data_IF_514407934191
#
_entry.id   IF_514407934191
#
_cell.length_a   1.000
_cell.length_b   1.000
_cell.length_c   1.000
_cell.angle_alpha   90.00
_cell.angle_beta   90.00
_cell.angle_gamma   90.00
#
_symmetry.space_group_name_H-M   'P 1'
#
loop_
_entity.id
_entity.type
_entity.pdbx_description
1 polymer ?
#
# COMPACT_ATOMS: atom_id res chain seq x y z
N UNK A 1 -8.42 -7.02 4.64
CA UNK A 1 -8.02 -8.07 4.46
C UNK A 1 -6.53 -8.02 4.67
N UNK A 2 -5.87 -9.44 4.89
CA UNK A 2 -4.33 -9.64 5.40
C UNK A 2 -4.06 -9.82 4.20
N UNK A 3 -3.09 -9.08 3.36
CA UNK A 3 -2.56 -9.77 2.04
C UNK A 3 -0.78 -9.00 2.55
N UNK A 4 0.19 -9.86 1.37
CA UNK A 4 1.11 -10.02 1.46
C UNK A 4 2.00 -9.98 -0.09
N UNK A 5 2.64 -9.42 -0.16
CA UNK A 5 3.30 -8.88 -1.08
C UNK A 5 4.87 -8.49 -1.32
N UNK A 6 5.48 -9.52 -2.33
CA UNK A 6 6.37 -8.74 -2.25
C UNK A 6 7.19 -7.64 -2.51
N UNK A 7 8.42 -7.23 -2.38
CA UNK A 7 9.17 -5.61 -2.86
C UNK A 7 10.34 -6.15 -3.25
N UNK A 8 10.28 -5.31 -4.13
CA UNK A 8 11.93 -5.14 -4.05
C UNK A 8 12.63 -3.73 -3.80
N UNK A 9 13.60 -3.45 -2.93
CA UNK A 9 13.92 -2.32 -2.61
C UNK A 9 15.36 -2.09 -2.61
N UNK A 10 16.16 -1.29 -3.39
CA UNK A 10 16.64 -0.69 -3.74
C UNK A 10 17.82 0.52 -3.50
N UNK A 11 18.59 0.26 -2.86
CA UNK A 11 19.62 1.49 -2.05
C UNK A 11 20.22 2.56 -3.29
N UNK A 12 19.82 3.95 -2.27
CA UNK A 12 20.56 5.10 -3.53
C UNK A 12 21.96 5.65 -3.24
N UNK A 13 21.97 5.98 -4.23
CA UNK A 13 23.75 6.20 -4.22
C UNK A 13 23.83 7.52 -2.73
N UNK A 14 22.54 8.49 -2.81
CA UNK A 14 22.69 9.31 -1.74
C UNK A 14 22.56 8.94 -0.51
N UNK A 15 21.67 7.79 -0.20
CA UNK A 15 21.59 7.51 0.74
C UNK A 15 19.69 7.24 0.93
N UNK A 16 18.96 6.39 1.80
CA UNK A 16 17.88 6.22 1.30
C UNK A 16 17.87 4.82 0.12
N UNK A 17 16.02 4.49 0.37
CA UNK A 17 15.89 3.40 -0.65
C UNK A 17 14.62 3.73 -1.23
N UNK A 18 14.87 3.25 -2.81
CA UNK A 18 13.55 3.00 -3.42
C UNK A 18 12.54 1.80 -3.39
N UNK A 19 11.90 1.21 -3.35
CA UNK A 19 10.77 0.48 -3.33
C UNK A 19 9.99 0.19 -4.35
N UNK A 20 9.41 -1.07 -5.07
CA UNK A 20 8.98 -1.05 -6.28
C UNK A 20 8.36 -2.79 -6.04
N UNK A 21 7.12 -2.31 -5.87
CA UNK A 21 6.07 -3.69 -6.02
C UNK A 21 5.86 -4.48 -7.48
N UNK A 22 6.83 -5.35 -7.89
CA UNK A 22 6.85 -6.32 -9.48
C UNK A 22 5.13 -6.34 -10.00
N UNK A 23 4.54 -6.70 -9.00
CA UNK A 23 2.88 -7.10 -8.57
C UNK A 23 2.11 -5.85 -8.88
N UNK A 24 2.21 -5.26 -8.27
CA UNK A 24 1.67 -3.52 -8.45
C UNK A 24 2.29 -2.49 -9.43
N UNK A 25 1.60 -3.00 -10.70
CA UNK A 25 2.14 -1.54 -11.81
C UNK A 25 2.12 -0.18 -11.43
N UNK A 26 2.74 0.22 -11.38
CA UNK A 26 3.70 1.60 -10.86
C UNK A 26 3.22 2.11 -9.60
N UNK A 27 3.12 0.89 -9.02
CA UNK A 27 3.25 1.04 -7.32
C UNK A 27 4.85 1.21 -7.03
N UNK A 28 5.27 2.55 -6.89
CA UNK A 28 7.01 2.65 -6.57
C UNK A 28 7.13 3.97 -5.26
N UNK A 29 7.49 3.97 -4.51
CA UNK A 29 7.49 5.00 -3.31
C UNK A 29 8.98 4.84 -3.08
N UNK A 30 9.38 5.59 -1.84
CA UNK A 30 10.83 5.73 -1.52
C UNK A 30 10.79 5.90 -0.01
N UNK A 31 11.94 6.39 0.76
CA UNK A 31 12.28 6.48 1.84
C UNK A 31 14.00 7.11 2.26
N UNK A 32 13.82 7.66 2.98
CA UNK A 32 15.53 8.35 3.54
C UNK A 32 16.20 7.48 4.38
N UNK A 33 15.41 6.12 4.98
CA UNK A 33 16.12 5.05 5.59
C UNK A 33 15.36 3.36 5.02
N UNK A 34 15.74 2.71 5.59
CA UNK A 34 14.84 1.39 5.85
C UNK A 34 13.76 0.97 6.04
N UNK A 35 13.26 1.77 7.59
CA UNK A 35 12.57 2.06 8.25
C UNK A 35 11.07 3.02 7.74
N UNK A 36 11.51 3.67 7.13
CA UNK A 36 10.85 4.82 6.70
C UNK A 36 10.43 4.49 5.06
N UNK A 37 11.15 3.88 4.34
CA UNK A 37 10.68 3.30 2.75
C UNK A 37 9.90 1.77 2.96
N UNK A 38 9.87 0.96 4.45
CA UNK A 38 8.93 -0.18 4.59
C UNK A 38 7.91 0.66 5.07
N UNK A 39 7.45 1.82 5.83
CA UNK A 39 6.44 2.36 6.32
C UNK A 39 5.99 3.12 4.61
N UNK A 40 6.28 3.70 3.94
CA UNK A 40 6.38 3.81 2.70
C UNK A 40 5.48 2.96 1.96
N UNK A 41 6.30 1.84 1.77
CA UNK A 41 5.94 0.92 0.47
C UNK A 41 4.80 -0.15 1.55
N UNK A 42 3.74 0.03 2.59
CA UNK A 42 2.95 -0.69 3.44
C UNK A 42 1.79 0.56 2.87
N UNK A 43 2.03 1.72 3.06
CA UNK A 43 1.10 3.27 2.58
C UNK A 43 0.58 3.23 1.09
N UNK A 44 1.78 2.93 -0.27
CA UNK A 44 1.72 2.83 -1.17
C UNK A 44 1.30 2.08 -1.72
N UNK A 45 1.20 0.80 -1.09
CA UNK A 45 0.31 -0.54 -1.60
C UNK A 45 -0.65 -0.50 -1.05
N UNK A 46 -1.09 -0.41 -0.06
CA UNK A 46 -2.54 -0.13 0.58
C UNK A 46 -3.22 0.62 -0.14
N UNK A 47 -2.56 1.84 -0.52
CA UNK A 47 -3.49 2.78 -1.33
C UNK A 47 -3.98 2.48 -2.41
N UNK A 48 -2.51 1.50 -3.05
CA UNK A 48 -2.91 1.07 -4.86
C UNK A 48 -4.26 0.17 -5.08
N UNK A 49 -4.05 -0.74 -3.42
CA UNK A 49 -5.25 -2.16 -3.56
C UNK A 49 -6.28 -1.50 -3.26
N UNK A 50 -6.13 -0.62 -2.19
CA UNK A 50 -7.53 0.08 -1.87
C UNK A 50 -8.42 0.80 -3.17
N UNK A 51 -7.87 1.51 -3.80
CA UNK A 51 -8.53 2.26 -4.81
C UNK A 51 -8.91 1.51 -6.33
N UNK A 52 -7.63 0.35 -6.59
CA UNK A 52 -8.27 -0.55 -7.44
C UNK A 52 -9.59 -1.06 -7.35
N UNK A 53 -9.85 -1.41 -5.50
CA UNK A 53 -11.02 -2.18 -4.96
C UNK A 53 -12.31 -0.93 -4.95
N UNK A 54 -12.06 -0.28 -4.20
CA UNK A 54 -13.34 0.98 -3.77
C UNK A 54 -13.54 1.91 -5.42
N UNK A 55 -12.72 1.90 -6.14
CA UNK A 55 -12.58 3.07 -7.35
C UNK A 55 -12.92 2.43 -8.64
N UNK A 56 -11.77 1.35 -8.76
CA UNK A 56 -12.18 0.50 -10.41
C UNK A 56 -12.81 -0.60 -10.38
N UNK A 57 -13.53 -1.19 -9.09
CA UNK A 57 -13.72 -2.32 -8.95
C UNK A 57 -13.51 -3.50 -9.21
N UNK A 58 -12.08 -3.46 -9.45
CA UNK A 58 -11.33 -4.95 -10.12
C UNK A 58 -11.04 -5.66 -8.48
N UNK A 59 -10.73 -7.16 -9.46
CA UNK A 59 -10.23 -8.08 -8.68
C UNK A 59 -8.55 -7.62 -8.03
N UNK A 60 -8.30 -7.89 -6.78
CA UNK A 60 -6.86 -7.71 -6.73
C UNK A 60 -5.90 -8.51 -7.00
N UNK A 61 -5.17 -8.13 -7.69
CA UNK A 61 -3.55 -9.18 -8.54
C UNK A 61 -3.00 -9.86 -7.37
N UNK A 62 -3.03 -11.45 -7.81
CA UNK A 62 -2.45 -12.35 -7.46
C UNK A 62 -1.00 -11.96 -6.66
N UNK A 63 -0.39 -12.23 -5.99
CA UNK A 63 0.97 -11.91 -5.24
C UNK A 63 1.77 -13.30 -5.69
N UNK A 64 3.16 -12.94 -6.62
CA UNK A 64 3.89 -13.50 -6.85
C UNK A 64 4.98 -14.00 -5.57
N UNK A 65 5.33 -15.69 -5.72
CA UNK A 65 6.20 -16.01 -5.52
C UNK A 65 7.08 -15.67 -5.00
N UNK A 66 8.11 -14.92 -4.19
CA UNK A 66 9.21 -13.58 -3.78
C UNK A 66 10.50 -14.77 -4.28
N UNK A 67 10.48 -15.86 -4.29
CA UNK A 67 11.76 -16.35 -4.94
C UNK A 67 11.34 -16.74 -6.09
N UNK A 68 10.46 -16.08 -7.53
CA UNK A 68 10.38 -15.48 -8.48
C UNK A 68 10.56 -14.18 -8.79
N UNK A 69 10.59 -13.84 -7.87
CA UNK A 69 11.09 -12.38 -8.13
C UNK A 69 12.40 -11.83 -8.16
N UNK A 70 13.32 -11.84 -9.19
CA UNK A 70 14.80 -11.16 -9.04
C UNK A 70 14.57 -9.32 -9.17
N UNK A 71 15.43 -8.79 -8.32
CA UNK A 71 15.84 -7.52 -8.47
C UNK A 71 16.80 -6.93 -9.13
N UNK A 72 16.23 -6.96 -10.35
CA UNK A 72 17.06 -6.56 -11.26
C UNK A 72 17.13 -5.03 -12.10
N UNK A 73 16.49 -4.56 -11.37
CA UNK A 73 16.10 -3.13 -12.34
C UNK A 73 17.47 -2.03 -11.61
N UNK A 74 17.84 -2.07 -10.38
CA UNK A 74 19.16 -1.31 -10.10
C UNK A 74 20.11 -2.57 -9.04
N UNK A 75 21.08 -1.42 -9.09
CA UNK A 75 22.33 -2.36 -8.26
C UNK A 75 22.07 -2.75 -6.98
N UNK A 76 22.85 -3.76 -5.87
CA UNK A 76 22.02 -3.87 -4.99
C UNK A 76 20.56 -3.99 -3.67
N UNK A 77 19.74 -4.49 -5.18
CA UNK A 77 18.33 -4.38 -4.95
C UNK A 77 18.55 -5.70 -4.21
N UNK A 78 17.42 -5.91 -2.83
CA UNK A 78 16.97 -7.02 -2.24
C UNK A 78 15.35 -7.29 -2.22
N UNK A 79 14.80 -7.88 -1.94
CA UNK A 79 13.41 -8.18 -2.23
C UNK A 79 12.69 -8.29 -0.72
N UNK A 80 11.90 -8.18 -0.32
CA UNK A 80 11.46 -7.85 1.22
C UNK A 80 9.49 -8.21 1.28
N UNK A 81 9.48 -9.33 2.11
CA UNK A 81 7.49 -9.22 2.26
C UNK A 81 7.33 -8.21 2.72
N UNK A 82 6.23 -7.45 2.19
CA UNK A 82 5.37 -6.34 2.85
C UNK A 82 3.63 -6.55 3.39
N UNK A 83 3.87 -6.90 4.87
CA UNK A 83 2.33 -6.99 4.67
C UNK A 83 1.48 -5.74 4.97
N UNK A 84 0.06 -6.39 4.15
CA UNK A 84 -0.50 -5.41 4.10
C UNK A 84 -2.00 -5.60 4.66
N UNK A 85 -2.85 -4.81 5.69
CA UNK A 85 -3.90 -5.03 6.20
C UNK A 85 -5.14 -3.62 5.34
N UNK A 86 -5.62 -4.35 4.73
CA UNK A 86 -6.73 -3.45 4.05
C UNK A 86 -7.77 -2.98 4.89
N UNK A 87 -8.09 -4.00 5.86
CA UNK A 87 -9.31 -3.07 6.58
C UNK A 87 -8.92 -2.17 7.54
N UNK A 88 -7.81 -2.37 7.87
CA UNK A 88 -7.09 -1.26 8.88
C UNK A 88 -6.82 0.42 8.15
N UNK A 89 -6.65 -0.03 6.82
CA UNK A 89 -6.44 1.08 5.99
C UNK A 89 -7.78 1.57 5.45
N UNK A 90 -8.40 1.01 5.07
CA UNK A 90 -9.66 1.09 4.20
C UNK A 90 -10.67 2.00 5.73
N UNK A 91 -11.13 2.01 7.03
CA UNK A 91 -11.29 2.60 8.04
C UNK A 91 -10.57 3.85 8.32
N UNK A 92 -9.46 4.30 8.17
CA UNK A 92 -8.81 5.52 7.79
C UNK A 92 -8.87 6.52 6.49
N UNK A 93 -9.02 5.76 5.42
CA UNK A 93 -8.71 6.10 3.85
C UNK A 93 -9.42 5.74 3.33
N UNK A 94 -11.05 4.96 3.64
CA UNK A 94 -11.79 4.72 2.82
C UNK A 94 -12.86 5.24 2.65
N UNK A 95 -13.56 5.51 1.32
CA UNK A 95 -14.46 6.48 1.12
C UNK A 95 -15.88 5.43 0.88
N UNK A 96 -16.16 4.78 2.23
CA UNK A 96 -17.11 4.28 2.69
C UNK A 96 -17.66 4.89 3.31
N UNK A 97 -19.58 5.54 2.76
CA UNK A 97 -20.20 6.20 3.55
C UNK A 97 -21.12 5.43 4.52
N UNK A 98 -20.97 5.60 5.60
CA UNK A 98 -21.94 4.58 6.67
C UNK A 98 -22.90 5.68 7.39
N UNK A 99 -24.52 5.26 7.16
CA UNK A 99 -25.34 5.91 7.65
C UNK A 99 -25.21 5.30 9.05
N UNK A 100 -25.51 6.83 9.25
CA UNK A 100 -25.32 6.60 10.92
C UNK A 100 -26.57 7.24 11.26
N UNK A 101 -27.46 7.30 12.21
CA UNK A 101 -28.92 7.80 12.62
C UNK A 101 -28.62 8.25 14.71
N UNK A 102 -29.01 8.94 14.50
CA UNK A 102 -28.61 9.98 15.79
C UNK A 102 -29.73 10.82 15.94
N UNK A 103 -29.82 11.43 17.03
CA UNK A 103 -31.28 12.71 17.63
C UNK A 103 -30.00 13.97 17.89
N UNK A 104 -30.83 14.86 17.00
CA UNK A 104 -30.35 16.04 17.56
C UNK A 104 -31.14 17.00 18.04
N UNK A 105 -30.91 18.06 19.01
CA UNK A 105 -31.75 19.05 19.56
C UNK A 105 -32.62 19.86 18.55
N UNK A 106 -33.52 20.34 18.56
CA UNK A 106 -34.50 20.95 17.65
C UNK A 106 -33.85 22.12 17.26
N UNK A 107 -33.03 22.66 17.93
CA UNK A 107 -32.77 23.83 17.14
C UNK A 107 -31.34 23.74 16.25
N UNK A 108 -30.99 22.51 16.50
CA UNK A 108 -29.80 22.49 15.49
C UNK A 108 -29.79 21.98 13.96
N UNK A 109 -31.19 21.39 14.17
CA UNK A 109 -31.95 21.01 12.49
C UNK A 109 -32.67 22.63 11.66
N UNK A 110 -31.81 23.43 11.85
CA UNK A 110 -32.27 24.60 10.97
C UNK A 110 -31.23 24.71 9.76
#
# INVERSE_FOLDING_TARGET
>A
MQLVYPACFYPCEEGGYTVIFPDLPGCVTEGDDLLEAMHNAIDAASGWLLFLIEDEKQQIPEAADIKAIIPDEYENGFVSLINIDLNEYSKKYGHKAIKKTLTIPAWLNS
#
